data_IF_975684791903
#
_entry.id   IF_975684791903
#
_cell.length_a   1.000
_cell.length_b   1.000
_cell.length_c   1.000
_cell.angle_alpha   90.00
_cell.angle_beta   90.00
_cell.angle_gamma   90.00
#
_symmetry.space_group_name_H-M   'P 1'
#
loop_
_entity.id
_entity.type
_entity.pdbx_description
1 polymer ?
#
# COMPACT_ATOMS: atom_id res chain seq x y z
N UNK A 1 20.75 -19.56 -24.04
CA UNK A 1 21.41 -19.78 -22.49
C UNK A 1 20.17 -19.11 -21.61
N UNK A 2 19.79 -20.55 -20.93
CA UNK A 2 18.97 -20.25 -20.21
C UNK A 2 19.87 -19.85 -18.39
N UNK A 3 19.59 -18.61 -18.17
CA UNK A 3 20.52 -18.76 -17.03
C UNK A 3 19.52 -19.12 -15.68
N UNK A 4 20.77 -20.14 -15.03
CA UNK A 4 19.90 -20.77 -13.80
C UNK A 4 19.58 -20.38 -12.83
N UNK A 5 18.01 -20.18 -12.91
CA UNK A 5 17.27 -19.50 -12.12
C UNK A 5 17.85 -19.44 -9.97
N UNK A 6 18.00 -18.56 -9.79
CA UNK A 6 18.56 -18.14 -8.35
C UNK A 6 16.98 -17.41 -7.93
N UNK A 7 16.64 -18.93 -7.01
CA UNK A 7 15.08 -18.62 -6.46
C UNK A 7 15.66 -17.40 -5.53
N UNK A 8 14.75 -15.81 -6.42
CA UNK A 8 14.70 -14.85 -5.99
C UNK A 8 13.82 -14.86 -4.60
N UNK A 9 14.44 -14.74 -3.01
CA UNK A 9 13.89 -15.03 -2.22
C UNK A 9 12.87 -13.84 -1.98
N UNK A 10 11.96 -14.14 -1.32
CA UNK A 10 10.92 -12.97 -0.61
C UNK A 10 11.29 -12.00 -0.41
N UNK A 11 13.15 -11.80 0.86
CA UNK A 11 13.62 -10.41 1.44
C UNK A 11 14.22 -9.81 0.07
N UNK A 12 14.78 -11.11 -1.17
CA UNK A 12 15.72 -9.47 -2.46
C UNK A 12 14.50 -8.95 -2.85
N UNK A 13 13.21 -9.85 -3.35
CA UNK A 13 12.35 -8.66 -3.63
C UNK A 13 11.86 -7.55 -3.04
N UNK A 14 11.33 -7.98 -1.43
CA UNK A 14 11.30 -6.77 -0.59
C UNK A 14 11.81 -5.56 -0.77
N UNK A 15 13.93 -6.13 -0.73
CA UNK A 15 14.55 -4.90 -1.01
C UNK A 15 14.45 -4.09 -2.47
N UNK A 16 14.39 -4.95 -3.61
CA UNK A 16 13.74 -4.00 -4.85
C UNK A 16 13.09 -3.36 -4.61
N UNK A 17 11.71 -3.59 -4.10
CA UNK A 17 10.81 -3.01 -4.25
C UNK A 17 10.77 -1.79 -3.16
N UNK A 18 11.38 -1.94 -2.34
CA UNK A 18 12.11 -0.78 -1.27
C UNK A 18 12.88 0.47 -2.03
N UNK A 19 13.84 -0.12 -2.55
CA UNK A 19 14.43 0.47 -3.65
C UNK A 19 14.44 1.11 -4.42
N UNK A 20 13.46 0.77 -5.66
CA UNK A 20 12.61 1.14 -6.45
C UNK A 20 11.60 1.96 -6.31
N UNK A 21 10.85 2.02 -5.48
CA UNK A 21 9.97 2.90 -4.36
C UNK A 21 10.45 4.14 -3.81
N UNK A 22 11.47 4.10 -3.41
CA UNK A 22 12.45 5.17 -2.93
C UNK A 22 13.02 6.32 -4.23
N UNK A 23 13.34 5.19 -5.16
CA UNK A 23 13.55 5.92 -6.57
C UNK A 23 12.94 6.83 -7.18
N UNK A 24 10.97 6.51 -6.47
CA UNK A 24 10.43 6.64 -7.48
C UNK A 24 9.82 6.42 -8.76
N UNK A 25 10.68 4.71 -9.27
CA UNK A 25 10.96 3.96 -10.04
C UNK A 25 9.05 3.26 -10.30
N UNK A 26 7.81 3.84 -9.59
CA UNK A 26 7.43 3.05 -9.53
C UNK A 26 6.44 1.92 -10.19
N UNK A 27 6.57 2.44 -11.65
CA UNK A 27 6.34 1.50 -12.98
C UNK A 27 7.49 0.24 -12.75
N UNK A 28 8.64 0.01 -12.46
CA UNK A 28 9.43 -0.70 -12.71
C UNK A 28 9.00 -1.59 -11.14
N UNK A 29 8.97 -0.69 -9.77
CA UNK A 29 8.06 -1.67 -8.40
C UNK A 29 6.91 -2.46 -8.68
N UNK A 30 6.31 -2.25 -9.64
CA UNK A 30 4.69 -2.82 -9.73
C UNK A 30 5.34 -3.76 -10.45
N UNK A 31 6.07 -3.54 -11.66
CA UNK A 31 6.18 -4.89 -12.46
C UNK A 31 7.04 -5.76 -11.81
N UNK A 32 7.95 -5.60 -10.74
CA UNK A 32 8.86 -6.60 -9.80
C UNK A 32 7.65 -7.28 -9.11
N UNK A 33 6.41 -6.53 -8.37
CA UNK A 33 5.38 -7.01 -7.57
C UNK A 33 4.69 -8.48 -8.39
N UNK A 34 4.29 -7.77 -9.47
CA UNK A 34 3.55 -8.91 -10.26
C UNK A 34 4.00 -9.68 -10.52
N UNK A 35 5.69 -9.85 -11.27
CA UNK A 35 6.69 -10.74 -11.27
C UNK A 35 6.89 -11.77 -9.83
N UNK A 36 7.00 -11.25 -9.31
CA UNK A 36 6.99 -11.82 -8.01
C UNK A 36 6.07 -12.61 -7.59
N UNK A 37 4.68 -12.29 -7.88
CA UNK A 37 3.08 -13.25 -7.59
C UNK A 37 3.53 -14.45 -8.34
N UNK A 38 4.14 -13.74 -9.54
CA UNK A 38 3.58 -14.82 -10.91
C UNK A 38 4.97 -15.64 -10.40
N UNK A 39 6.04 -15.51 -9.82
CA UNK A 39 6.92 -16.67 -9.48
C UNK A 39 6.32 -17.45 -8.29
N UNK A 40 5.43 -17.61 -7.78
CA UNK A 40 4.71 -18.48 -6.54
C UNK A 40 5.32 -17.82 -5.36
N UNK A 41 5.89 -16.35 -5.46
CA UNK A 41 6.38 -15.80 -3.93
C UNK A 41 5.24 -14.85 -3.58
N UNK A 42 4.58 -15.29 -2.48
CA UNK A 42 3.82 -14.76 -1.76
C UNK A 42 4.08 -13.47 -0.84
N UNK A 43 3.50 -12.09 -1.27
CA UNK A 43 3.83 -10.82 -0.91
C UNK A 43 3.49 -10.96 0.99
N UNK A 44 3.98 -10.28 1.18
CA UNK A 44 4.16 -10.22 2.98
C UNK A 44 3.76 -8.99 3.06
N UNK A 45 2.85 -8.54 4.32
CA UNK A 45 2.26 -7.12 4.38
C UNK A 45 3.03 -6.29 4.92
N UNK A 46 4.93 -6.39 4.67
CA UNK A 46 5.63 -5.43 4.52
C UNK A 46 5.80 -5.68 3.28
N UNK A 47 5.77 -6.62 2.28
CA UNK A 47 5.63 -6.15 1.12
C UNK A 47 4.64 -5.27 0.37
N UNK A 48 3.39 -5.55 0.64
CA UNK A 48 2.16 -4.41 0.41
C UNK A 48 2.06 -3.15 1.09
N UNK A 49 3.10 -3.06 2.17
CA UNK A 49 3.20 -1.73 2.87
C UNK A 49 3.87 -0.66 2.25
N UNK A 50 5.49 -1.54 1.67
CA UNK A 50 6.14 -0.24 1.23
C UNK A 50 5.72 -0.23 -0.36
N UNK A 51 4.63 -0.76 -1.24
CA UNK A 51 4.38 -0.74 -2.29
C UNK A 51 3.42 0.27 -2.06
N UNK A 52 2.51 0.16 -1.19
CA UNK A 52 1.22 1.04 -1.11
C UNK A 52 1.68 2.64 -0.87
N UNK A 53 2.90 2.50 0.29
CA UNK A 53 3.44 3.88 0.75
C UNK A 53 3.99 4.49 -0.73
N UNK A 54 4.95 3.63 -1.52
CA UNK A 54 5.85 4.21 -2.56
C UNK A 54 4.66 5.09 -3.61
N UNK A 55 3.32 4.05 -3.84
CA UNK A 55 2.37 4.54 -4.98
C UNK A 55 1.62 5.85 -4.32
N UNK A 56 1.34 6.15 -3.01
CA UNK A 56 1.28 7.04 -2.54
C UNK A 56 1.69 7.89 -2.31
N UNK A 57 3.02 7.95 -2.36
CA UNK A 57 4.45 9.28 -2.51
C UNK A 57 3.78 10.25 -4.01
N UNK A 58 3.63 11.88 -3.18
CA UNK A 58 3.48 12.81 -4.18
C UNK A 58 4.34 12.42 -5.51
N UNK A 59 5.36 12.56 -6.07
CA UNK A 59 5.80 12.59 -7.20
C UNK A 59 5.62 10.92 -7.99
N UNK A 60 4.76 11.02 -9.26
CA UNK A 60 4.38 10.00 -9.77
C UNK A 60 3.27 9.20 -9.45
N UNK A 61 2.40 9.36 -8.13
CA UNK A 61 1.30 9.37 -7.41
C UNK A 61 0.50 7.85 -8.28
N UNK A 62 0.09 6.97 -7.78
CA UNK A 62 -0.59 5.96 -8.56
C UNK A 62 -1.75 5.23 -7.83
N UNK A 63 -2.81 5.99 -7.13
CA UNK A 63 -3.60 6.19 -6.47
C UNK A 63 -3.96 4.92 -6.72
N UNK A 64 -4.85 4.43 -8.12
CA UNK A 64 -5.84 3.48 -8.46
C UNK A 64 -5.05 1.74 -8.62
N UNK A 65 -3.80 2.25 -8.13
CA UNK A 65 -2.94 0.76 -7.81
C UNK A 65 -2.48 0.51 -6.30
N UNK A 66 -2.84 1.76 -5.77
CA UNK A 66 -2.39 1.56 -4.40
C UNK A 66 -3.82 0.90 -3.61
N UNK A 67 -4.81 1.84 -4.07
CA UNK A 67 -6.47 1.34 -3.68
C UNK A 67 -6.29 -0.35 -3.90
N UNK A 68 -6.06 -0.69 -5.01
CA UNK A 68 -5.81 -2.27 -5.29
C UNK A 68 -5.33 -3.38 -4.62
N UNK A 69 -3.84 -2.81 -4.43
CA UNK A 69 -2.73 -3.59 -3.57
C UNK A 69 -3.50 -3.54 -2.35
N UNK A 70 -4.28 -2.34 -1.73
CA UNK A 70 -4.49 -2.35 0.14
C UNK A 70 -5.55 -3.51 -0.11
N UNK A 71 -7.00 -3.83 -1.09
CA UNK A 71 -7.43 -4.26 -1.46
C UNK A 71 -6.92 -5.73 -1.28
N UNK A 72 -6.17 -6.08 -1.59
CA UNK A 72 -5.58 -7.37 -1.72
C UNK A 72 -4.69 -7.44 -0.42
N UNK A 73 -4.11 -6.93 0.45
CA UNK A 73 -3.56 -6.85 1.46
C UNK A 73 -4.60 -7.81 2.68
N UNK A 74 -5.91 -6.55 2.80
CA UNK A 74 -6.71 -6.79 3.47
C UNK A 74 -7.18 -8.41 3.01
N UNK A 75 -7.78 -8.91 2.10
CA UNK A 75 -7.92 -9.96 1.47
C UNK A 75 -7.27 -11.04 1.79
N UNK A 76 -5.75 -10.62 1.95
CA UNK A 76 -4.72 -11.73 1.98
C UNK A 76 -4.76 -11.80 3.66
N UNK A 77 -5.41 -11.10 4.61
CA UNK A 77 -5.76 -11.14 6.09
C UNK A 77 -4.17 -10.59 6.54
N UNK A 78 -3.63 -9.38 6.35
CA UNK A 78 -2.24 -8.63 6.58
C UNK A 78 -3.20 -7.50 7.08
N UNK A 79 -3.32 -7.66 8.16
CA UNK A 79 -3.16 -5.87 9.27
C UNK A 79 -2.84 -4.92 8.69
N UNK A 80 -3.06 -3.98 8.36
CA UNK A 80 -2.56 -2.45 7.94
C UNK A 80 -1.43 -1.50 9.50
N UNK A 81 -0.67 -1.49 9.24
CA UNK A 81 -0.22 -0.54 10.64
C UNK A 81 -0.63 1.03 10.49
N UNK A 82 -0.33 1.71 11.49
CA UNK A 82 -0.90 3.19 11.55
C UNK A 82 -0.10 4.06 10.24
N UNK A 83 1.19 3.53 10.34
CA UNK A 83 2.04 4.52 9.03
C UNK A 83 1.27 4.13 8.17
N UNK A 84 0.91 2.61 7.63
CA UNK A 84 0.20 2.87 6.08
C UNK A 84 -1.13 3.42 6.23
N UNK A 85 -2.10 3.09 7.18
CA UNK A 85 -3.20 3.92 7.06
C UNK A 85 -3.35 5.15 7.04
N UNK A 86 -2.36 6.24 7.90
CA UNK A 86 -2.27 7.78 7.88
C UNK A 86 -1.85 7.83 6.46
N UNK A 87 -0.86 7.37 5.95
CA UNK A 87 -0.10 7.95 4.54
C UNK A 87 -1.44 7.58 3.40
N UNK A 88 -2.02 6.54 3.59
CA UNK A 88 -3.12 6.11 2.66
C UNK A 88 -3.86 6.80 2.96
N UNK A 89 -4.45 7.24 3.72
CA UNK A 89 -5.58 7.81 3.79
C UNK A 89 -5.88 9.29 3.67
N UNK A 90 -4.22 10.38 3.63
CA UNK A 90 -3.93 11.57 3.47
C UNK A 90 -3.97 11.66 1.72
N UNK A 91 -3.13 10.13 1.03
CA UNK A 91 -2.74 10.18 -0.07
C UNK A 91 -4.75 9.96 -0.87
N UNK A 92 -5.27 9.49 -0.56
CA UNK A 92 -7.01 9.13 -0.89
C UNK A 92 -7.41 11.06 -0.97
N UNK A 93 -7.86 11.76 0.40
CA UNK A 93 -8.27 13.39 0.83
C UNK A 93 -7.49 13.89 -0.21
N UNK A 94 -6.02 13.82 -0.65
CA UNK A 94 -5.45 14.96 -1.15
C UNK A 94 -5.31 14.74 -2.86
N UNK A 95 -6.23 13.70 -3.28
CA UNK A 95 -6.99 13.05 -4.95
C UNK A 95 -8.52 13.79 -4.50
N UNK A 96 -8.79 13.72 -3.73
CA UNK A 96 -10.51 14.17 -3.51
C UNK A 96 -11.35 12.52 -3.65
N UNK A 97 -10.67 11.39 -3.48
CA UNK A 97 -11.23 9.86 -3.61
C UNK A 97 -11.25 10.02 -2.11
N UNK A 98 -13.05 10.78 -1.25
CA UNK A 98 -13.32 10.75 -0.60
C UNK A 98 -14.27 9.55 -0.03
N UNK A 99 -14.80 8.48 -1.23
CA UNK A 99 -15.64 7.17 -1.13
C UNK A 99 -14.42 6.34 -0.91
N UNK A 100 -13.85 6.15 -0.97
CA UNK A 100 -12.40 5.50 -1.10
C UNK A 100 -11.98 5.13 -0.01
N UNK A 101 -11.39 6.67 0.93
CA UNK A 101 -11.21 7.32 2.22
C UNK A 101 -12.08 6.64 3.16
N UNK A 102 -13.10 6.95 3.30
CA UNK A 102 -14.36 6.47 3.78
C UNK A 102 -14.21 5.18 4.20
N UNK A 103 -14.31 3.75 3.02
CA UNK A 103 -14.75 2.91 2.97
C UNK A 103 -13.72 2.04 3.68
N UNK A 104 -12.49 2.64 3.25
CA UNK A 104 -11.02 2.20 4.10
C UNK A 104 -11.08 2.22 5.91
N UNK A 105 -11.56 3.68 6.36
CA UNK A 105 -11.63 3.37 7.61
C UNK A 105 -12.37 2.66 8.20
N UNK A 106 -14.15 2.55 7.62
CA UNK A 106 -14.94 1.56 7.69
C UNK A 106 -14.35 0.14 8.32
N UNK A 107 -13.81 -0.08 7.07
CA UNK A 107 -12.89 -2.04 6.73
C UNK A 107 -11.72 -1.71 7.53
N UNK A 108 -10.64 -1.26 8.43
CA UNK A 108 -9.61 -0.90 8.76
C UNK A 108 -10.64 -1.27 10.46
N UNK A 109 -11.70 -0.55 10.72
CA UNK A 109 -11.97 -0.40 12.14
C UNK A 109 -12.69 -1.70 12.64
N UNK A 110 -13.17 -2.54 11.57
CA UNK A 110 -14.54 -3.63 11.49
C UNK A 110 -13.21 -5.33 12.08
N UNK A 111 -11.96 -4.79 11.46
CA UNK A 111 -10.68 -5.70 11.50
C UNK A 111 -10.33 -5.48 12.97
N UNK A 112 -10.03 -6.36 13.95
CA UNK A 112 -9.39 -6.64 14.92
C UNK A 112 -7.64 -5.34 15.26
N UNK A 113 -7.78 -4.06 14.84
CA UNK A 113 -6.42 -3.57 14.69
C UNK A 113 -6.56 -2.74 16.17
N UNK A 114 -5.36 -2.58 16.39
CA UNK A 114 -4.67 -1.41 17.42
C UNK A 114 -5.28 -0.14 17.04
N UNK A 115 -6.16 0.26 15.80
CA UNK A 115 -6.69 1.55 15.15
C UNK A 115 -7.93 1.28 15.74
N UNK A 116 -8.82 2.05 16.46
CA UNK A 116 -10.26 2.12 16.41
C UNK A 116 -10.99 2.79 15.63
N UNK A 117 -12.09 2.77 15.24
CA UNK A 117 -12.70 3.05 13.78
C UNK A 117 -13.07 5.26 14.26
N UNK A 118 -13.11 5.12 15.53
CA UNK A 118 -12.87 6.60 16.51
C UNK A 118 -11.92 7.52 15.82
N UNK A 119 -10.90 6.86 15.97
CA UNK A 119 -9.12 7.62 15.67
C UNK A 119 -9.39 7.85 13.96
N UNK A 120 -10.13 6.30 13.19
CA UNK A 120 -9.87 6.66 11.48
C UNK A 120 -11.29 8.12 11.68
N UNK A 121 -11.92 7.88 11.46
CA UNK A 121 -12.70 8.89 11.60
C UNK A 121 -12.07 10.35 11.92
N UNK A 122 -11.86 10.48 12.94
CA UNK A 122 -11.02 11.76 13.30
C UNK A 122 -9.76 12.14 12.36
N UNK A 123 -8.69 10.95 12.10
CA UNK A 123 -7.98 11.46 11.13
C UNK A 123 -8.66 11.80 9.65
N UNK A 124 -9.60 10.73 9.36
CA UNK A 124 -9.99 11.29 8.25
C UNK A 124 -10.35 12.85 8.20
N UNK A 125 -11.14 13.80 8.78
CA UNK A 125 -11.62 14.65 9.05
C UNK A 125 -10.41 15.94 9.58
N UNK A 126 -9.87 15.60 10.09
CA UNK A 126 -8.34 16.26 9.88
C UNK A 126 -8.05 16.43 8.70
N UNK A 127 -7.57 15.10 7.81
CA UNK A 127 -6.99 15.50 6.37
C UNK A 127 -8.09 16.21 5.52
N UNK A 128 -9.31 16.00 5.73
CA UNK A 128 -10.51 16.53 5.02
C UNK A 128 -10.21 18.38 4.99
N UNK A 129 -10.55 18.70 6.32
CA UNK A 129 -10.73 20.07 6.89
C UNK A 129 -9.22 20.91 6.46
N UNK A 130 -8.02 20.33 6.31
CA UNK A 130 -6.98 20.97 5.88
C UNK A 130 -6.86 21.29 3.93
N UNK A 131 -7.56 20.98 3.05
CA UNK A 131 -8.13 20.50 1.50
C UNK A 131 -9.36 21.68 1.27
N UNK A 132 -9.73 22.50 2.36
CA UNK A 132 -10.98 23.38 1.85
C UNK A 132 -10.47 24.60 2.35
#
# INVERSE_FOLDING_TARGET
>A
MRRKGYNVTSHTWAIMLIQYGRAGLKKIALKNFRKMKYSGCKPTGSTYKHMILSLCGRRGRKVDEAIQLFNEMIKARHVPDRELVETYLSCLCEVRKIEEAQAMADKVGEERTSLDQVYLEALFMDFYEEDN
#
